data_IF_322011612150
#
_entry.id   IF_322011612150
#
_cell.length_a   1.000
_cell.length_b   1.000
_cell.length_c   1.000
_cell.angle_alpha   90.00
_cell.angle_beta   90.00
_cell.angle_gamma   90.00
#
_symmetry.space_group_name_H-M   'P 1'
#
loop_
_entity.id
_entity.type
_entity.pdbx_description
1 polymer ?
#
# COMPACT_ATOMS: atom_id res chain seq x y z
N UNK A 1 -1.73 20.77 15.62
CA UNK A 1 -1.84 19.57 15.42
C UNK A 1 -0.75 19.30 14.10
N UNK A 2 0.30 18.98 14.28
CA UNK A 2 1.28 19.60 13.12
C UNK A 2 1.06 18.80 11.89
N UNK A 3 1.28 20.24 10.74
CA UNK A 3 1.01 20.17 9.55
C UNK A 3 0.38 19.13 8.89
N UNK A 4 2.22 18.35 9.10
CA UNK A 4 2.40 17.17 8.42
C UNK A 4 1.93 16.05 8.26
N UNK A 5 0.52 15.76 8.90
CA UNK A 5 -0.07 14.47 9.28
C UNK A 5 -1.33 15.35 8.30
N UNK A 6 -1.41 15.76 8.44
CA UNK A 6 -3.00 16.45 7.49
C UNK A 6 -2.32 16.23 5.97
N UNK A 7 -1.01 17.20 5.46
CA UNK A 7 -0.02 16.74 4.25
C UNK A 7 -0.49 15.39 3.76
N UNK A 8 0.10 14.24 4.79
CA UNK A 8 0.01 12.84 4.20
C UNK A 8 -1.18 12.41 4.18
N UNK A 9 -2.22 12.76 5.01
CA UNK A 9 -3.69 12.29 4.31
C UNK A 9 -4.30 12.50 3.40
N UNK A 10 -3.67 13.91 2.69
CA UNK A 10 -4.10 14.80 1.93
C UNK A 10 -3.69 14.25 0.45
N UNK A 11 -2.17 13.84 0.30
CA UNK A 11 -1.28 13.26 -0.55
C UNK A 11 -1.39 12.07 -1.13
N UNK A 12 -2.06 10.80 0.02
CA UNK A 12 -2.74 10.07 -0.13
C UNK A 12 -4.24 9.91 -1.28
N UNK A 13 -4.70 11.00 -1.04
CA UNK A 13 -6.08 10.60 -2.23
C UNK A 13 -6.21 10.30 -3.80
N UNK A 14 -4.67 10.95 -4.60
CA UNK A 14 -4.59 10.37 -5.57
C UNK A 14 -4.20 8.64 -5.61
N UNK A 15 -3.53 8.30 -5.01
CA UNK A 15 -3.07 6.55 -5.24
C UNK A 15 -4.47 5.78 -4.40
N UNK A 16 -5.16 6.15 -3.74
CA UNK A 16 -6.65 5.35 -3.43
C UNK A 16 -7.29 5.94 -4.92
N UNK A 17 -7.74 6.68 -5.37
CA UNK A 17 -8.47 7.45 -6.61
C UNK A 17 -7.90 6.11 -7.85
N UNK A 18 -6.78 6.24 -7.84
CA UNK A 18 -6.09 5.26 -9.25
C UNK A 18 -6.52 4.28 -8.62
N UNK A 19 -5.69 3.46 -7.41
CA UNK A 19 -6.02 2.25 -7.33
C UNK A 19 -7.66 1.20 -7.70
N UNK A 20 -8.71 2.39 -7.25
CA UNK A 20 -9.59 2.01 -7.73
C UNK A 20 -10.54 1.96 -8.44
N UNK A 21 -10.03 3.02 -10.02
CA UNK A 21 -10.25 3.34 -11.00
C UNK A 21 -9.66 1.90 -11.91
N UNK A 22 -8.26 1.16 -11.69
CA UNK A 22 -7.64 0.22 -11.69
C UNK A 22 -8.19 -1.24 -11.46
N UNK A 23 -8.88 -1.21 -10.28
CA UNK A 23 -9.59 -2.40 -9.62
C UNK A 23 -10.76 -2.46 -10.49
N UNK A 24 -11.71 -1.22 -10.54
CA UNK A 24 -12.86 -1.02 -11.22
C UNK A 24 -12.50 -1.73 -12.87
N UNK A 25 -11.40 -1.14 -13.90
CA UNK A 25 -11.24 -1.67 -15.21
C UNK A 25 -10.95 -2.82 -15.06
N UNK A 26 -10.08 -3.44 -14.16
CA UNK A 26 -9.81 -5.07 -14.34
C UNK A 26 -11.36 -5.79 -14.29
N UNK A 27 -12.18 -5.48 -13.17
CA UNK A 27 -13.31 -6.31 -13.14
C UNK A 27 -14.26 -5.87 -14.50
N UNK A 28 -13.95 -4.49 -15.00
CA UNK A 28 -14.91 -4.30 -16.45
C UNK A 28 -14.86 -6.08 -17.76
N UNK A 29 -13.10 -6.17 -17.73
CA UNK A 29 -12.59 -6.95 -18.45
C UNK A 29 -12.87 -8.61 -17.66
N UNK A 30 -13.85 -8.74 -16.87
CA UNK A 30 -13.94 -9.91 -16.40
C UNK A 30 -13.19 -10.38 -15.07
N UNK A 31 -12.03 -9.49 -14.72
CA UNK A 31 -10.72 -10.27 -13.55
C UNK A 31 -11.66 -9.81 -12.45
N UNK A 32 -10.91 -10.46 -11.20
CA UNK A 32 -11.67 -10.14 -9.60
C UNK A 32 -10.56 -8.94 -9.44
N UNK A 33 -10.53 -7.77 -9.81
CA UNK A 33 -9.62 -6.60 -9.28
C UNK A 33 -10.50 -6.16 -7.76
N UNK A 34 -9.73 -6.22 -7.10
CA UNK A 34 -10.01 -5.26 -5.92
C UNK A 34 -9.19 -4.29 -5.20
N UNK A 35 -9.35 -3.13 -4.91
CA UNK A 35 -8.32 -2.05 -4.55
C UNK A 35 -8.26 -2.30 -3.25
N UNK A 36 -6.94 -2.01 -2.52
CA UNK A 36 -6.67 -1.92 -1.17
C UNK A 36 -5.88 -0.91 -1.23
N UNK A 37 -6.24 -0.15 0.22
CA UNK A 37 -5.33 0.68 0.45
C UNK A 37 -3.92 0.23 1.67
N UNK A 38 -2.76 0.66 1.31
CA UNK A 38 -1.52 0.23 2.17
C UNK A 38 -1.74 0.56 3.28
N UNK A 39 -2.59 1.74 3.74
CA UNK A 39 -2.71 2.19 5.35
C UNK A 39 -3.19 0.73 6.49
N UNK A 40 -3.66 -0.19 5.34
CA UNK A 40 -4.28 -1.43 5.90
C UNK A 40 -3.23 -2.42 6.15
N UNK A 41 -1.85 -2.05 5.58
CA UNK A 41 -0.59 -3.30 4.96
C UNK A 41 0.27 -2.35 5.77
N UNK A 42 1.08 -1.07 5.11
CA UNK A 42 2.27 -0.83 5.79
C UNK A 42 2.20 0.06 6.89
N UNK A 43 2.79 -0.83 8.08
CA UNK A 43 2.90 0.19 9.29
C UNK A 43 4.14 1.00 9.12
N UNK A 44 4.16 2.05 9.74
CA UNK A 44 5.41 2.88 9.57
C UNK A 44 5.74 3.35 11.15
N UNK A 45 6.62 4.01 11.13
CA UNK A 45 7.16 5.12 12.33
C UNK A 45 6.23 6.37 12.10
N UNK A 46 6.33 7.44 13.24
CA UNK A 46 5.51 8.85 12.72
C UNK A 46 6.32 10.28 12.02
N UNK A 47 7.47 9.32 11.23
CA UNK A 47 7.97 10.67 10.65
C UNK A 47 7.21 10.79 9.74
N UNK A 48 6.58 11.52 9.51
CA UNK A 48 5.54 11.98 8.46
C UNK A 48 6.02 12.52 7.44
N UNK A 49 5.95 12.30 6.21
CA UNK A 49 6.74 12.94 4.78
C UNK A 49 7.56 11.79 4.21
N UNK A 50 8.02 11.45 5.17
CA UNK A 50 9.76 10.13 4.69
C UNK A 50 9.51 9.14 5.47
N UNK A 51 8.77 8.46 6.49
CA UNK A 51 8.31 7.37 7.37
C UNK A 51 8.99 5.83 6.69
N UNK A 52 9.20 5.47 7.97
CA UNK A 52 10.30 4.05 7.59
C UNK A 52 9.11 2.95 7.70
N UNK A 53 8.80 1.89 7.16
CA UNK A 53 8.03 1.04 7.08
C UNK A 53 8.65 -0.20 8.47
N UNK A 54 8.15 -0.73 9.42
CA UNK A 54 8.00 -1.41 10.49
C UNK A 54 7.67 -3.05 9.97
N UNK A 55 8.82 -3.21 9.19
CA UNK A 55 8.49 -4.92 8.72
C UNK A 55 7.81 -5.83 9.22
N UNK A 56 8.13 -6.03 10.46
CA UNK A 56 7.74 -7.12 11.78
C UNK A 56 5.85 -6.94 11.50
N UNK A 57 5.46 -5.76 11.45
CA UNK A 57 4.03 -5.27 11.76
C UNK A 57 3.57 -5.29 10.07
N UNK A 58 3.95 -5.09 9.65
CA UNK A 58 4.28 -5.02 8.15
C UNK A 58 3.45 -6.03 7.59
N UNK A 59 4.29 -7.47 8.18
CA UNK A 59 4.05 -8.64 7.59
C UNK A 59 2.84 -9.18 7.80
N UNK A 60 2.85 -9.20 9.31
CA UNK A 60 1.65 -9.68 9.63
C UNK A 60 0.47 -8.96 9.00
N UNK A 61 -0.13 -7.66 8.96
CA UNK A 61 -1.12 -6.90 8.16
C UNK A 61 -1.02 -7.87 6.71
N UNK A 62 -0.06 -7.63 6.00
CA UNK A 62 0.16 -8.53 4.34
C UNK A 62 -0.56 -9.76 4.62
N UNK A 63 -0.05 -10.20 5.48
CA UNK A 63 -0.53 -11.60 5.91
C UNK A 63 -1.64 -11.82 5.93
N UNK A 64 -2.20 -11.53 6.58
CA UNK A 64 -3.93 -11.13 7.30
C UNK A 64 -4.61 -10.79 6.34
N UNK A 65 -4.60 -9.26 5.28
CA UNK A 65 -5.47 -8.76 4.56
C UNK A 65 -4.92 -8.84 2.87
N UNK A 66 -4.18 -9.47 2.76
CA UNK A 66 -3.39 -9.45 1.56
C UNK A 66 -3.21 -11.04 0.84
N UNK A 67 -2.59 -11.65 1.49
CA UNK A 67 -2.34 -13.13 1.09
C UNK A 67 -3.72 -14.12 0.52
N UNK A 68 -4.65 -13.58 1.76
CA UNK A 68 -6.09 -14.50 1.96
C UNK A 68 -6.60 -14.47 0.64
N UNK A 69 -6.59 -12.96 -0.82
CA UNK A 69 -6.99 -12.53 -1.51
C UNK A 69 -6.20 -13.03 -2.79
N UNK A 70 -4.70 -13.16 -2.69
CA UNK A 70 -4.01 -14.02 -3.79
C UNK A 70 -4.33 -15.39 -3.42
N UNK A 71 -4.52 -16.09 -2.60
CA UNK A 71 -5.19 -17.52 -2.19
C UNK A 71 -6.64 -17.54 -2.65
N UNK A 72 -7.82 -16.73 -3.19
CA UNK A 72 -8.90 -16.71 -3.77
C UNK A 72 -8.75 -16.34 -5.46
N UNK A 73 -7.44 -16.50 -6.06
CA UNK A 73 -7.22 -15.61 -7.37
C UNK A 73 -8.08 -14.15 -7.31
N UNK A 74 -7.97 -13.43 -6.64
CA UNK A 74 -8.26 -12.01 -6.61
C UNK A 74 -6.96 -11.47 -6.91
N UNK A 75 -7.31 -10.30 -7.74
CA UNK A 75 -6.08 -9.42 -8.09
C UNK A 75 -6.24 -8.20 -6.63
N UNK A 76 -5.31 -7.93 -6.09
CA UNK A 76 -5.14 -6.82 -5.14
C UNK A 76 -4.74 -5.89 -5.71
N UNK A 77 -5.24 -4.57 -6.16
CA UNK A 77 -4.90 -3.30 -6.77
C UNK A 77 -4.57 -2.58 -5.57
N UNK A 78 -3.28 -2.68 -5.03
CA UNK A 78 -2.62 -1.75 -3.75
C UNK A 78 -2.14 -0.37 -4.21
N UNK A 79 -2.82 0.62 -3.30
CA UNK A 79 -1.88 2.09 -2.94
C UNK A 79 -0.33 1.91 -3.30
N UNK A 80 0.06 2.51 -3.81
CA UNK A 80 1.81 2.86 -3.43
C UNK A 80 1.67 3.99 -2.96
N UNK A 81 2.84 4.51 -2.25
CA UNK A 81 3.57 5.81 -1.32
C UNK A 81 3.11 5.70 -0.23
N UNK A 82 1.84 5.20 0.36
CA UNK A 82 0.81 5.97 1.57
C UNK A 82 1.40 4.42 2.48
N UNK A 83 1.30 5.09 3.90
CA UNK A 83 1.12 3.85 5.16
C UNK A 83 0.63 4.27 6.16
N UNK A 84 0.45 3.58 7.35
CA UNK A 84 -0.42 4.34 8.41
C UNK A 84 1.19 3.61 9.86
N UNK A 85 0.79 4.36 10.68
CA UNK A 85 1.83 4.41 12.07
C UNK A 85 0.80 3.70 12.55
N UNK A 86 1.22 3.09 14.13
CA UNK A 86 0.96 2.21 14.34
C UNK A 86 -0.59 2.20 15.32
N UNK A 87 -1.27 3.69 15.29
CA UNK A 87 -2.27 4.22 16.08
C UNK A 87 -3.64 4.25 14.63
N UNK A 88 -2.83 4.03 13.37
CA UNK A 88 -3.49 4.30 11.78
C UNK A 88 -3.53 6.03 11.63
N UNK A 89 -2.80 6.67 11.62
CA UNK A 89 -2.15 7.83 11.14
C UNK A 89 -1.73 7.58 9.84
N UNK A 90 -2.68 8.11 8.66
CA UNK A 90 -1.97 8.23 7.23
C UNK A 90 -0.42 8.67 7.50
N UNK A 91 0.77 8.13 6.93
CA UNK A 91 1.67 8.78 6.51
C UNK A 91 2.47 8.34 4.98
N UNK A 92 3.35 9.08 4.55
CA UNK A 92 4.08 9.21 3.16
C UNK A 92 5.05 8.16 3.31
N UNK A 93 5.58 7.65 2.40
CA UNK A 93 6.98 7.27 2.49
C UNK A 93 8.05 7.95 1.69
N UNK A 94 8.47 8.97 1.59
CA UNK A 94 9.23 9.90 0.79
C UNK A 94 8.91 9.76 -0.67
N UNK A 95 10.15 10.57 -1.46
CA UNK A 95 10.41 9.94 -2.88
C UNK A 95 10.75 8.53 -2.75
N UNK A 96 9.88 8.15 -3.91
CA UNK A 96 9.85 6.37 -4.72
C UNK A 96 9.48 5.46 -3.80
N UNK A 97 8.20 6.85 -3.04
CA UNK A 97 7.65 5.65 -2.07
C UNK A 97 6.56 4.49 -2.27
N UNK A 98 6.44 4.35 -3.89
CA UNK A 98 5.39 3.32 -4.55
C UNK A 98 6.38 2.56 -4.97
N UNK A 99 7.54 2.65 -5.34
CA UNK A 99 8.29 1.62 -5.74
C UNK A 99 8.81 0.96 -4.56
N UNK A 100 9.15 1.64 -2.98
CA UNK A 100 9.67 1.36 -1.72
C UNK A 100 8.13 0.45 -1.17
N UNK A 101 7.08 0.97 -1.84
CA UNK A 101 5.56 0.09 -1.27
C UNK A 101 6.01 -1.92 -2.10
N UNK A 102 6.35 -1.63 -3.49
CA UNK A 102 5.84 -2.59 -3.97
C UNK A 102 7.27 -3.61 -3.68
N UNK A 103 8.56 -2.97 -3.29
CA UNK A 103 9.60 -3.40 -2.42
C UNK A 103 9.33 -4.67 -1.27
N UNK A 104 8.65 -3.61 -0.49
CA UNK A 104 7.68 -4.05 0.94
C UNK A 104 7.48 -5.25 1.04
N UNK A 105 6.30 -5.16 -0.05
CA UNK A 105 5.73 -6.24 -0.17
C UNK A 105 6.04 -7.20 -0.77
N UNK A 106 6.52 -7.26 -1.94
CA UNK A 106 7.36 -8.30 -2.71
C UNK A 106 8.17 -9.00 -1.53
N UNK A 107 8.88 -8.75 -0.54
CA UNK A 107 9.94 -9.52 0.42
C UNK A 107 9.03 -10.10 1.19
N UNK A 108 7.64 -9.40 1.68
CA UNK A 108 7.16 -9.92 2.36
C UNK A 108 6.28 -11.03 2.05
N UNK A 109 5.82 -11.54 0.97
CA UNK A 109 4.60 -12.25 0.09
C UNK A 109 6.06 -13.30 -0.40
N UNK A 110 7.34 -13.09 -0.32
CA UNK A 110 7.82 -13.85 -1.00
C UNK A 110 7.95 -14.16 -2.49
N UNK A 111 8.08 -13.00 -3.06
CA UNK A 111 7.65 -12.87 -4.65
C UNK A 111 8.88 -13.47 -5.39
N UNK A 112 8.93 -14.12 -6.21
CA UNK A 112 10.06 -14.77 -7.57
C UNK A 112 10.61 -13.82 -7.93
N UNK A 113 9.43 -12.20 -8.19
CA UNK A 113 10.15 -11.13 -9.11
C UNK A 113 9.42 -9.94 -8.79
N UNK A 114 10.15 -8.65 -8.76
CA UNK A 114 9.18 -7.75 -8.81
C UNK A 114 9.71 -6.78 -10.03
N UNK A 115 8.49 -6.23 -10.33
CA UNK A 115 8.83 -5.44 -11.95
C UNK A 115 8.23 -3.87 -11.71
N UNK A 116 9.27 -3.04 -12.43
CA UNK A 116 9.05 -1.57 -12.05
C UNK A 116 8.47 -1.31 -13.53
N UNK A 117 8.13 -0.36 -13.55
CA UNK A 117 8.13 -0.09 -15.33
C UNK A 117 7.72 1.64 -15.10
N UNK A 118 9.44 1.99 -15.63
CA UNK A 118 9.50 3.43 -15.87
C UNK A 118 9.79 3.94 -17.41
#
# INVERSE_FOLDING_TARGET
>A
VPMNDTMDAILGFGERLSARIIAAFLRQHGLRGVALDATHLIVTDDVYGNATPDMKLTRKRVEENLLPLLERGIIPVVTGFIGATKSGKPTTLGRGGSDYTASVISAIIEADELWMWS
#
